data_IF_770283831294
#
_entry.id   IF_770283831294
#
_cell.length_a   1.000
_cell.length_b   1.000
_cell.length_c   1.000
_cell.angle_alpha   90.00
_cell.angle_beta   90.00
_cell.angle_gamma   90.00
#
_symmetry.space_group_name_H-M   'P 1'
#
loop_
_entity.id
_entity.type
_entity.pdbx_description
1 polymer ?
#
# COMPACT_ATOMS: atom_id res chain seq x y z
N UNK A 1 32.63 -20.29 -1.08
CA UNK A 1 31.74 -19.06 -0.44
C UNK A 1 31.42 -18.03 -2.16
N UNK A 2 30.08 -17.83 -2.11
CA UNK A 2 29.81 -16.86 -3.54
C UNK A 2 29.70 -15.46 -3.17
N UNK A 3 29.89 -14.42 -3.20
CA UNK A 3 29.77 -13.31 -3.26
C UNK A 3 29.42 -12.63 -4.06
N UNK A 4 28.10 -12.10 -3.63
CA UNK A 4 27.33 -11.70 -5.05
C UNK A 4 27.32 -9.51 -4.73
N UNK A 5 28.34 -8.86 -5.58
CA UNK A 5 28.52 -7.93 -5.50
C UNK A 5 27.64 -6.85 -6.63
N UNK A 6 26.69 -6.61 -5.64
CA UNK A 6 26.19 -5.47 -6.64
C UNK A 6 26.15 -4.29 -6.72
N UNK A 7 26.79 -4.14 -8.16
CA UNK A 7 28.02 -2.79 -8.18
C UNK A 7 26.83 -1.88 -8.14
N UNK A 8 26.16 -1.18 -7.24
CA UNK A 8 25.68 0.34 -6.55
C UNK A 8 26.25 1.29 -6.52
N UNK A 9 26.08 2.68 -6.73
CA UNK A 9 26.39 3.81 -5.90
C UNK A 9 25.53 3.97 -4.71
N UNK A 10 26.22 4.24 -4.03
CA UNK A 10 25.77 5.27 -2.98
C UNK A 10 25.43 6.68 -3.42
N UNK A 11 23.85 6.93 -3.17
CA UNK A 11 23.76 8.15 -3.77
C UNK A 11 23.79 8.76 -2.37
N UNK A 12 24.21 10.10 -2.56
CA UNK A 12 24.80 11.13 -1.62
C UNK A 12 23.19 12.20 -1.39
N UNK A 13 22.24 11.72 -0.52
CA UNK A 13 20.90 12.09 -0.30
C UNK A 13 21.14 12.45 1.24
N UNK A 14 20.81 14.12 1.24
CA UNK A 14 20.89 14.55 2.95
C UNK A 14 19.29 14.28 3.58
N UNK A 15 19.05 14.43 4.62
CA UNK A 15 18.26 14.12 5.69
C UNK A 15 17.76 12.64 5.52
N UNK A 16 17.87 11.66 5.38
CA UNK A 16 18.21 10.73 5.75
C UNK A 16 16.81 10.62 7.49
N UNK A 17 16.11 9.40 7.51
CA UNK A 17 15.59 9.45 8.74
C UNK A 17 16.25 8.86 10.50
N UNK A 18 15.96 9.02 11.27
CA UNK A 18 16.70 8.42 12.61
C UNK A 18 15.99 7.33 12.90
N UNK A 19 16.59 6.01 12.84
CA UNK A 19 16.34 4.64 13.12
C UNK A 19 15.80 4.53 14.31
N UNK A 20 14.49 5.41 15.02
CA UNK A 20 13.63 5.50 16.14
C UNK A 20 12.58 5.07 16.01
N UNK A 21 11.58 4.25 16.52
CA UNK A 21 9.92 4.82 16.25
C UNK A 21 10.06 5.30 17.21
N UNK A 22 8.89 6.48 16.83
CA UNK A 22 8.15 6.94 17.89
C UNK A 22 6.37 7.45 16.90
N UNK A 23 5.50 7.91 18.09
CA UNK A 23 4.41 8.24 17.69
C UNK A 23 3.95 8.76 16.54
N UNK A 24 3.34 8.32 15.47
CA UNK A 24 2.91 9.98 14.67
C UNK A 24 2.09 10.46 14.93
N UNK A 25 1.37 11.55 13.84
CA UNK A 25 0.43 12.23 13.58
C UNK A 25 -1.04 11.46 13.88
N UNK A 26 -1.60 11.64 14.28
CA UNK A 26 -3.27 11.35 14.55
C UNK A 26 -3.67 10.99 12.99
N UNK A 27 -4.47 10.07 12.78
CA UNK A 27 -4.44 10.06 11.84
C UNK A 27 -6.53 9.61 11.41
N UNK A 28 -7.19 10.57 10.85
CA UNK A 28 -8.43 10.53 10.89
C UNK A 28 -9.34 9.58 9.49
N UNK A 29 -8.39 9.57 7.96
CA UNK A 29 -8.77 9.28 7.21
C UNK A 29 -7.39 7.78 6.52
N UNK A 30 -7.92 7.09 5.80
CA UNK A 30 -6.76 5.90 5.13
C UNK A 30 -7.76 5.66 3.41
N UNK A 31 -6.87 5.39 2.66
CA UNK A 31 -7.31 5.22 1.64
C UNK A 31 -6.34 4.07 1.26
N UNK A 32 -6.92 3.36 0.22
CA UNK A 32 -6.12 2.56 -0.80
C UNK A 32 -5.69 2.85 -2.42
N UNK A 33 -4.70 3.21 -2.40
CA UNK A 33 -4.67 3.83 -3.83
C UNK A 33 -4.41 2.72 -5.03
N UNK A 34 -5.25 2.64 -5.94
CA UNK A 34 -5.66 1.64 -7.23
C UNK A 34 -4.32 1.74 -8.44
N UNK A 35 -3.57 3.14 -8.40
CA UNK A 35 -2.29 3.29 -9.00
C UNK A 35 -1.28 2.65 -8.50
N UNK A 36 -1.23 2.04 -7.08
CA UNK A 36 -0.01 1.34 -6.39
C UNK A 36 -0.01 -0.65 -6.93
N UNK A 37 -1.49 -0.34 -7.91
CA UNK A 37 -1.14 -1.74 -8.48
C UNK A 37 -1.72 -2.17 -10.31
N UNK A 38 -0.35 -2.31 -10.30
CA UNK A 38 -0.01 -2.30 -11.94
C UNK A 38 -1.22 -3.23 -12.49
N UNK A 39 -1.70 -2.50 -13.62
CA UNK A 39 -2.47 -3.49 -14.35
C UNK A 39 -4.21 -3.79 -13.33
N UNK A 40 -4.53 -3.06 -12.33
CA UNK A 40 -5.39 -3.25 -11.72
C UNK A 40 -7.11 -2.79 -12.28
N UNK A 41 -7.96 -3.24 -12.51
CA UNK A 41 -9.15 -3.41 -12.93
C UNK A 41 -10.47 -3.58 -12.06
N UNK A 42 -10.55 -2.26 -10.80
CA UNK A 42 -11.23 -2.24 -9.71
C UNK A 42 -12.56 -2.71 -10.19
N UNK A 43 -13.49 -3.88 -9.60
CA UNK A 43 -14.48 -4.21 -9.54
C UNK A 43 -15.37 -3.39 -7.65
N UNK A 44 -16.05 -2.42 -7.70
CA UNK A 44 -16.48 -1.82 -6.19
C UNK A 44 -17.44 -2.49 -5.75
N UNK A 45 -17.40 -2.89 -4.77
CA UNK A 45 -18.64 -3.60 -3.69
C UNK A 45 -18.86 -2.73 -2.86
N UNK A 46 -18.42 -0.95 -2.66
CA UNK A 46 -18.77 -0.22 -1.66
C UNK A 46 -19.24 0.68 -2.70
N UNK A 47 -19.88 1.56 -2.11
CA UNK A 47 -20.63 2.98 -2.44
C UNK A 47 -20.42 4.76 -1.49
N UNK A 48 -19.71 5.42 -2.30
CA UNK A 48 -19.81 6.45 -1.20
C UNK A 48 -20.98 6.65 -0.02
N UNK A 49 -20.64 6.80 1.05
CA UNK A 49 -21.22 6.69 2.40
C UNK A 49 -21.43 5.41 3.05
N UNK A 50 -20.76 4.62 2.75
CA UNK A 50 -21.21 3.12 3.10
C UNK A 50 -20.09 3.36 4.45
N UNK A 51 -20.76 2.62 5.57
CA UNK A 51 -19.60 2.22 6.59
C UNK A 51 -19.29 0.93 6.36
N UNK A 52 -18.08 0.85 6.83
CA UNK A 52 -17.12 0.33 6.39
C UNK A 52 -16.04 -0.68 7.34
N UNK A 53 -16.14 -2.00 7.89
CA UNK A 53 -15.41 -2.55 8.82
C UNK A 53 -14.06 -2.97 8.50
N UNK A 54 -13.10 -2.76 9.61
CA UNK A 54 -11.89 -3.58 9.51
C UNK A 54 -12.11 -4.91 8.73
N UNK A 55 -11.21 -4.72 7.48
CA UNK A 55 -11.12 -6.44 6.72
C UNK A 55 -12.47 -6.28 5.84
N UNK A 56 -13.07 -5.50 5.88
CA UNK A 56 -14.39 -5.12 5.01
C UNK A 56 -13.76 -5.07 3.10
N UNK A 57 -14.14 -6.12 2.39
CA UNK A 57 -13.70 -5.90 0.81
C UNK A 57 -14.30 -4.57 0.32
N UNK A 58 -13.79 -3.39 -0.19
CA UNK A 58 -13.98 -2.30 -0.62
C UNK A 58 -13.91 -2.82 -2.21
N UNK A 59 -13.15 -3.45 -2.68
CA UNK A 59 -13.08 -3.95 -4.22
C UNK A 59 -12.14 -5.21 -4.78
N UNK A 60 -12.23 -5.73 -5.50
CA UNK A 60 -11.82 -6.74 -5.97
C UNK A 60 -11.21 -6.61 -7.74
N UNK A 61 -10.41 -7.35 -7.42
CA UNK A 61 -9.54 -6.93 -9.53
C UNK A 61 -9.92 -8.15 -10.31
N UNK A 62 -10.86 -7.69 -11.47
CA UNK A 62 -11.45 -8.38 -12.53
C UNK A 62 -10.07 -9.08 -12.85
N UNK A 63 -9.22 -9.04 -13.30
CA UNK A 63 -7.91 -9.37 -13.91
C UNK A 63 -7.46 -10.52 -13.27
N UNK A 64 -7.93 -10.63 -12.26
CA UNK A 64 -7.22 -11.62 -11.17
C UNK A 64 -8.61 -12.07 -9.90
N UNK A 65 -9.32 -12.85 -10.48
CA UNK A 65 -10.17 -13.19 -9.84
C UNK A 65 -10.04 -13.93 -8.10
N UNK A 66 -9.90 -13.82 -7.39
CA UNK A 66 -9.90 -13.75 -6.08
C UNK A 66 -8.93 -13.07 -5.47
N UNK A 67 -8.38 -11.95 -6.10
CA UNK A 67 -7.84 -10.76 -5.19
C UNK A 67 -9.13 -9.95 -4.59
N UNK A 68 -9.01 -9.55 -3.35
CA UNK A 68 -9.79 -8.88 -2.42
C UNK A 68 -9.23 -7.67 -1.60
N UNK A 69 -9.66 -6.35 -2.09
CA UNK A 69 -8.74 -5.30 -1.39
C UNK A 69 -9.55 -4.66 0.04
N UNK A 70 -9.10 -4.83 1.24
CA UNK A 70 -10.05 -4.69 2.17
C UNK A 70 -9.88 -3.24 2.75
N UNK A 71 -10.63 -2.99 3.51
CA UNK A 71 -10.57 -1.76 4.45
C UNK A 71 -8.91 -1.91 5.48
N UNK A 72 -8.64 -0.91 5.52
CA UNK A 72 -7.13 -0.96 6.46
C UNK A 72 -7.74 -0.83 8.18
#
# INVERSE_FOLDING_TARGET
MQFNIKKGLDLPITGGPEQKISDGNSIKSVALLGSDYIDLKPKMMVAEGDKVKLGQALFSDKKNPGVNFTSP
#
